data_IF_399970408873
#
_entry.id   IF_399970408873
#
_cell.length_a   1.000
_cell.length_b   1.000
_cell.length_c   1.000
_cell.angle_alpha   90.00
_cell.angle_beta   90.00
_cell.angle_gamma   90.00
#
_symmetry.space_group_name_H-M   'P 1'
#
loop_
_entity.id
_entity.type
_entity.pdbx_description
1 polymer ?
#
# COMPACT_ATOMS: atom_id res chain seq x y z
N UNK A 1 -4.41 2.54 -4.97
CA UNK A 1 -3.56 3.01 -5.74
C UNK A 1 -3.50 2.17 -7.34
N UNK A 2 -2.37 0.99 -7.66
CA UNK A 2 -2.54 0.08 -9.05
C UNK A 2 -3.49 0.06 -8.92
N UNK A 3 -4.92 -0.94 -8.35
CA UNK A 3 -5.70 -1.49 -8.67
C UNK A 3 -6.93 -0.26 -8.91
N UNK A 4 -6.83 0.86 -8.37
CA UNK A 4 -8.11 1.79 -8.84
C UNK A 4 -7.44 2.25 -9.99
N UNK A 5 -5.88 2.51 -11.05
CA UNK A 5 -5.67 2.55 -11.99
C UNK A 5 -6.22 1.35 -12.99
N UNK A 6 -6.78 0.42 -12.69
CA UNK A 6 -7.41 -0.25 -13.48
C UNK A 6 -8.83 -0.63 -13.61
N UNK A 7 -9.50 0.10 -12.22
CA UNK A 7 -10.96 0.59 -12.19
C UNK A 7 -11.68 -0.61 -11.49
N UNK A 8 -10.36 -1.51 -10.59
CA UNK A 8 -10.54 -2.47 -9.60
C UNK A 8 -10.71 -0.98 -8.32
N UNK A 9 -11.64 -1.88 -7.90
CA UNK A 9 -12.32 -1.26 -6.63
C UNK A 9 -11.23 -2.51 -5.07
N UNK A 10 -10.54 -3.03 -5.49
CA UNK A 10 -9.68 -3.74 -4.12
C UNK A 10 -9.69 -3.24 -3.25
N UNK A 11 -10.46 -3.69 -2.01
CA UNK A 11 -11.11 -3.62 -0.55
C UNK A 11 -10.32 -4.92 0.60
N UNK A 12 -9.88 -5.72 0.08
CA UNK A 12 -8.69 -6.41 0.77
C UNK A 12 -7.50 -6.29 1.64
N UNK A 13 -6.55 -6.91 2.39
CA UNK A 13 -5.11 -6.81 3.03
C UNK A 13 -4.25 -7.11 2.00
N UNK A 14 -3.14 -6.13 0.83
CA UNK A 14 -3.21 -6.83 -0.22
C UNK A 14 -1.69 -7.62 -0.02
N UNK A 15 -1.81 -7.22 1.54
CA UNK A 15 -0.07 -7.75 2.06
C UNK A 15 -0.56 -9.77 2.69
N UNK A 16 -1.69 -9.70 2.89
CA UNK A 16 -2.29 -11.24 3.24
C UNK A 16 -2.40 -12.04 2.01
N UNK A 17 -1.80 -13.29 2.93
CA UNK A 17 -1.53 -14.63 1.84
C UNK A 17 -2.34 -15.50 2.66
N UNK A 18 -3.22 -16.09 1.82
CA UNK A 18 -4.25 -17.36 2.53
C UNK A 18 -3.38 -18.75 2.87
N UNK A 19 -2.46 -19.25 2.26
CA UNK A 19 -1.77 -19.80 2.78
C UNK A 19 -0.71 -19.64 4.01
N UNK A 20 0.25 -18.44 4.20
CA UNK A 20 0.71 -17.90 4.98
C UNK A 20 -0.32 -17.73 6.80
N UNK A 21 -1.12 -17.23 6.22
CA UNK A 21 -2.47 -17.21 7.28
C UNK A 21 -3.02 -18.06 7.59
N UNK A 22 -3.23 -19.01 6.98
CA UNK A 22 -3.36 -20.41 7.52
C UNK A 22 -2.42 -21.24 8.42
N UNK A 23 -0.76 -21.28 7.72
CA UNK A 23 -0.09 -21.61 8.45
C UNK A 23 0.20 -20.88 10.08
N UNK A 24 0.01 -19.18 9.76
CA UNK A 24 0.26 -18.74 11.49
C UNK A 24 -0.70 -19.44 12.70
N UNK A 25 -2.31 -19.56 11.83
CA UNK A 25 -3.22 -19.87 12.84
C UNK A 25 -2.90 -21.63 12.93
N UNK A 26 -1.84 -21.89 12.18
CA UNK A 26 -1.88 -23.70 12.47
C UNK A 26 -0.56 -23.74 13.93
N UNK A 27 0.06 -22.82 13.56
CA UNK A 27 1.62 -22.64 14.21
C UNK A 27 1.12 -21.75 15.72
N UNK A 28 0.40 -21.33 15.61
CA UNK A 28 0.03 -20.24 17.18
C UNK A 28 0.69 -19.26 16.67
N UNK A 29 1.25 -18.55 15.43
CA UNK A 29 2.04 -17.26 15.60
C UNK A 29 0.80 -16.06 15.56
N UNK A 30 1.60 -15.07 16.06
CA UNK A 30 1.05 -13.74 15.95
C UNK A 30 0.32 -13.38 14.58
N UNK A 31 -1.10 -12.68 14.55
CA UNK A 31 -1.36 -12.24 14.21
C UNK A 31 -0.86 -11.65 12.86
N UNK A 32 -0.85 -11.50 11.65
CA UNK A 32 0.01 -10.90 11.08
C UNK A 32 1.65 -10.95 10.75
N UNK A 33 2.10 -11.93 11.52
CA UNK A 33 3.62 -12.24 11.47
C UNK A 33 4.13 -12.15 10.42
N UNK A 34 3.55 -12.63 9.20
CA UNK A 34 4.33 -12.72 7.82
C UNK A 34 4.08 -11.48 6.83
N UNK A 35 3.08 -10.60 7.26
CA UNK A 35 2.37 -9.24 6.29
C UNK A 35 3.53 -8.30 5.96
N UNK A 36 4.64 -7.84 7.15
CA UNK A 36 5.61 -7.18 7.03
C UNK A 36 6.32 -7.24 6.15
N UNK A 37 6.47 -8.89 6.53
CA UNK A 37 7.83 -9.78 5.09
C UNK A 37 7.37 -9.69 3.98
N UNK A 38 5.87 -9.45 3.67
CA UNK A 38 5.15 -9.95 2.46
C UNK A 38 5.04 -8.42 2.00
N UNK A 39 5.12 -7.35 2.47
CA UNK A 39 5.01 -6.16 2.03
C UNK A 39 6.35 -5.52 1.72
N UNK A 40 7.42 -5.59 2.58
CA UNK A 40 8.70 -5.89 2.13
C UNK A 40 9.23 -6.19 0.68
N UNK A 41 8.50 -7.49 0.96
CA UNK A 41 8.90 -8.40 -1.03
C UNK A 41 8.02 -7.81 -1.88
N UNK A 42 6.84 -7.39 -1.43
CA UNK A 42 5.99 -6.65 -2.36
C UNK A 42 6.80 -5.19 -3.27
N UNK A 43 7.00 -4.68 -2.21
CA UNK A 43 7.55 -3.12 -2.70
C UNK A 43 8.87 -3.51 -3.21
N UNK A 44 10.06 -4.56 -2.97
CA UNK A 44 11.45 -4.93 -3.85
C UNK A 44 10.34 -5.62 -5.05
N UNK A 45 9.25 -5.95 -4.81
CA UNK A 45 9.23 -6.47 -6.46
C UNK A 45 8.49 -5.46 -7.32
N UNK A 46 7.70 -4.48 -7.12
CA UNK A 46 7.45 -3.21 -7.91
C UNK A 46 8.08 -2.79 -7.83
N UNK A 47 9.69 -2.22 -7.27
CA UNK A 47 10.37 -1.49 -7.43
C UNK A 47 12.03 -2.01 -8.13
N UNK A 48 11.87 -3.70 -7.95
CA UNK A 48 13.03 -4.28 -8.63
C UNK A 48 13.51 -3.63 -10.47
N UNK A 49 14.14 -4.46 -10.31
CA UNK A 49 14.28 -4.69 -12.28
C UNK A 49 14.15 -5.76 -12.27
N UNK A 50 13.46 -5.92 -13.31
CA UNK A 50 12.83 -7.25 -14.19
C UNK A 50 13.92 -8.05 -14.33
N UNK A 51 15.17 -8.18 -14.52
CA UNK A 51 16.32 -9.01 -15.07
C UNK A 51 16.92 -9.29 -13.22
N UNK A 52 16.55 -8.59 -12.35
CA UNK A 52 17.10 -8.68 -10.99
C UNK A 52 15.98 -9.76 -10.13
N UNK A 53 17.25 -10.33 -8.90
CA UNK A 53 16.26 -11.38 -8.24
C UNK A 53 15.58 -10.69 -7.17
N UNK A 54 14.22 -9.48 -7.04
CA UNK A 54 13.87 -9.21 -6.57
C UNK A 54 13.34 -9.74 -4.83
N UNK A 55 13.05 -10.67 -4.91
CA UNK A 55 13.01 -11.68 -4.21
C UNK A 55 13.93 -11.86 -3.10
N UNK A 56 15.38 -11.38 -3.06
CA UNK A 56 16.89 -12.06 -2.57
C UNK A 56 16.92 -10.48 -1.84
N UNK A 57 15.94 -9.73 -1.97
CA UNK A 57 15.94 -8.14 -0.89
C UNK A 57 15.84 -8.61 0.59
N UNK A 58 17.54 -8.20 1.63
CA UNK A 58 17.17 -8.66 2.77
C UNK A 58 16.05 -7.80 3.44
N UNK A 59 15.55 -8.60 4.01
CA UNK A 59 14.20 -7.79 5.44
C UNK A 59 14.95 -8.57 6.55
N UNK A 60 15.32 -7.20 7.09
CA UNK A 60 16.12 -7.42 8.34
C UNK A 60 14.85 -7.65 9.33
N UNK A 61 15.42 -8.61 10.02
CA UNK A 61 14.70 -9.74 11.45
C UNK A 61 13.66 -10.59 11.13
N UNK A 62 13.51 -10.38 9.99
CA UNK A 62 12.26 -11.76 9.14
C UNK A 62 12.72 -12.50 8.80
N UNK A 63 12.05 -13.69 8.68
CA UNK A 63 11.94 -14.99 7.93
C UNK A 63 11.01 -15.75 8.01
N UNK A 64 10.85 -16.24 6.38
CA UNK A 64 9.77 -16.70 5.31
C UNK A 64 9.17 -17.96 6.19
N UNK A 65 10.46 -18.68 6.99
CA UNK A 65 10.64 -20.09 7.24
C UNK A 65 9.12 -20.34 7.55
N UNK A 66 8.50 -21.62 7.13
CA UNK A 66 9.40 -22.56 6.15
C UNK A 66 9.25 -22.42 4.80
N UNK A 67 8.19 -21.22 4.63
CA UNK A 67 8.54 -21.10 3.51
C UNK A 67 9.74 -20.10 2.61
N UNK A 68 10.00 -20.65 1.51
CA UNK A 68 11.10 -19.85 0.43
C UNK A 68 10.31 -18.87 0.19
N UNK A 69 11.88 -17.96 -0.37
CA UNK A 69 11.24 -16.14 -0.72
C UNK A 69 10.49 -16.41 -2.22
N UNK A 70 10.87 -17.29 -3.01
CA UNK A 70 10.80 -17.87 -4.33
C UNK A 70 9.04 -18.64 -4.60
N UNK A 71 8.66 -19.07 -3.31
CA UNK A 71 7.30 -19.83 -3.35
C UNK A 71 6.42 -18.59 -2.76
N UNK A 72 6.62 -17.61 -2.28
CA UNK A 72 5.84 -16.23 -1.59
C UNK A 72 5.94 -15.57 -2.19
N UNK A 73 7.08 -15.16 -3.50
CA UNK A 73 6.95 -14.59 -4.53
C UNK A 73 5.78 -14.70 -5.11
N UNK A 74 5.60 -16.49 -5.92
CA UNK A 74 4.46 -16.74 -6.67
C UNK A 74 3.34 -16.71 -5.87
N UNK A 75 3.29 -17.04 -4.60
CA UNK A 75 1.77 -16.64 -4.26
C UNK A 75 1.22 -15.21 -4.47
N UNK A 76 2.08 -13.86 -4.03
CA UNK A 76 2.47 -12.67 -4.41
C UNK A 76 1.50 -12.25 -5.69
N UNK A 77 2.68 -13.21 -6.48
CA UNK A 77 2.19 -12.88 -8.41
C UNK A 77 0.72 -13.67 -8.56
N UNK A 78 0.38 -15.12 -8.08
CA UNK A 78 -1.19 -15.48 -7.79
C UNK A 78 -2.04 -14.63 -7.16
N UNK A 79 -1.56 -13.88 -6.11
CA UNK A 79 -2.78 -12.66 -5.48
C UNK A 79 -3.02 -11.75 -6.58
N UNK A 80 -1.91 -10.98 -7.06
CA UNK A 80 -1.78 -9.35 -7.59
C UNK A 80 -1.84 -9.50 -9.17
N UNK A 81 -2.61 -10.72 -10.20
CA UNK A 81 -2.54 -11.12 -11.00
C UNK A 81 -2.81 -9.66 -11.94
N UNK A 82 -3.80 -8.80 -11.00
CA UNK A 82 -4.50 -8.05 -12.12
C UNK A 82 -3.66 -6.48 -12.68
N UNK A 83 -2.19 -6.80 -11.29
CA UNK A 83 -1.62 -5.43 -11.31
C UNK A 83 0.08 -6.41 -11.75
N UNK A 84 0.28 -7.08 -12.20
CA UNK A 84 1.43 -8.26 -12.14
C UNK A 84 2.54 -7.44 -12.93
N UNK A 85 1.82 -6.76 -14.14
CA UNK A 85 2.89 -5.88 -14.85
C UNK A 85 3.26 -4.58 -14.34
N UNK A 86 2.80 -4.13 -13.41
CA UNK A 86 3.33 -3.42 -12.89
C UNK A 86 4.86 -3.61 -11.66
N UNK A 87 4.92 -4.74 -11.97
CA UNK A 87 6.26 -5.73 -11.14
C UNK A 87 7.34 -5.88 -11.84
N UNK A 88 8.34 -5.47 -11.28
CA UNK A 88 9.58 -4.82 -12.34
C UNK A 88 10.08 -3.63 -12.90
N UNK A 89 9.00 -2.66 -12.79
CA UNK A 89 9.28 -1.36 -13.86
C UNK A 89 9.60 -0.34 -12.88
N UNK A 90 9.69 -0.39 -11.85
CA UNK A 90 10.17 0.46 -10.90
C UNK A 90 8.26 1.98 -10.59
N UNK A 91 7.41 1.10 -10.72
CA UNK A 91 6.21 1.89 -10.46
C UNK A 91 6.12 2.46 -9.26
N UNK A 92 6.48 2.11 -8.31
CA UNK A 92 6.38 3.03 -6.96
C UNK A 92 7.15 3.79 -6.64
N UNK A 93 7.99 4.51 -7.43
CA UNK A 93 8.43 6.18 -7.59
C UNK A 93 7.18 7.03 -8.00
N UNK A 94 6.61 6.38 -8.97
CA UNK A 94 5.58 6.97 -9.75
C UNK A 94 3.90 7.12 -8.71
N UNK A 95 3.80 5.95 -8.14
CA UNK A 95 2.94 5.88 -7.00
C UNK A 95 2.92 7.02 -5.64
N UNK A 96 4.85 7.08 -5.60
CA UNK A 96 4.83 8.16 -4.56
C UNK A 96 4.74 9.48 -4.37
N UNK A 97 4.83 9.75 -5.80
CA UNK A 97 4.47 10.66 -6.75
C UNK A 97 3.17 11.33 -6.57
N UNK A 98 2.30 10.48 -6.70
CA UNK A 98 0.85 10.59 -6.74
C UNK A 98 0.17 11.19 -5.32
N UNK A 99 1.11 10.15 -4.65
CA UNK A 99 0.66 10.56 -3.10
C UNK A 99 1.15 11.82 -2.92
N UNK A 100 2.16 12.07 -3.06
CA UNK A 100 2.60 13.48 -2.72
C UNK A 100 1.90 14.38 -3.31
N UNK A 101 1.52 14.32 -4.61
CA UNK A 101 0.38 15.07 -4.90
C UNK A 101 -0.99 15.09 -4.77
N UNK A 102 -1.25 14.08 -4.42
CA UNK A 102 -2.66 14.08 -3.57
C UNK A 102 -2.71 14.83 -1.86
N UNK A 103 -1.67 14.52 -1.36
CA UNK A 103 -1.24 15.26 -0.10
C UNK A 103 -0.90 16.69 -0.22
N UNK A 104 -0.62 17.51 -1.32
CA UNK A 104 -0.38 18.70 -1.86
C UNK A 104 -1.79 19.73 -1.97
N UNK A 105 -2.79 18.50 -2.60
CA UNK A 105 -3.66 19.21 -3.02
C UNK A 105 -4.81 19.28 -1.72
N UNK A 106 -4.84 18.16 -0.85
CA UNK A 106 -5.63 18.13 0.81
C UNK A 106 -4.76 19.64 1.29
N UNK A 107 -4.05 19.63 1.39
CA UNK A 107 -3.33 20.71 2.42
C UNK A 107 -3.44 22.17 1.79
N UNK A 108 -3.86 22.36 0.38
CA UNK A 108 -3.89 23.44 -0.88
C UNK A 108 -5.63 23.85 -0.06
N UNK A 109 -6.23 22.61 -0.54
CA UNK A 109 -7.56 23.19 -0.17
C UNK A 109 -8.08 23.43 1.10
N UNK A 110 -7.18 22.87 2.18
CA UNK A 110 -7.72 23.22 3.45
C UNK A 110 -7.28 24.26 3.77
N UNK A 111 -6.12 24.55 3.12
CA UNK A 111 -5.80 26.11 3.63
C UNK A 111 -6.40 27.17 2.96
N UNK A 112 -7.02 26.94 2.04
CA UNK A 112 -7.97 27.87 1.37
C UNK A 112 -9.43 28.23 1.88
N UNK A 113 -10.12 27.33 2.96
CA UNK A 113 -11.01 26.98 3.98
C UNK A 113 -10.45 27.90 4.71
N UNK A 114 -9.22 28.09 5.38
CA UNK A 114 -9.26 28.80 6.38
C UNK A 114 -8.26 27.58 7.85
N UNK A 115 -8.37 26.64 7.02
CA UNK A 115 -7.77 25.04 7.93
C UNK A 115 -6.33 25.08 8.01
N UNK A 116 -5.36 24.81 9.02
CA UNK A 116 -4.64 24.45 9.16
C UNK A 116 -4.48 22.73 8.77
N UNK A 117 -3.65 21.94 8.21
CA UNK A 117 -3.65 20.92 7.74
C UNK A 117 -1.67 20.58 7.84
N UNK A 118 -1.11 20.26 8.51
CA UNK A 118 0.46 19.40 8.34
C UNK A 118 0.37 18.27 8.00
N UNK A 119 0.89 17.94 6.77
CA UNK A 119 0.92 16.51 6.16
C UNK A 119 2.32 15.39 6.83
N UNK A 120 1.96 14.34 7.43
CA UNK A 120 3.43 13.62 7.70
C UNK A 120 2.80 12.26 6.94
N UNK A 121 3.77 12.35 5.30
CA UNK A 121 3.61 11.03 4.48
C UNK A 121 1.63 11.17 4.34
N UNK A 122 1.24 10.15 4.50
CA UNK A 122 -0.20 9.62 3.64
C UNK A 122 -1.05 9.93 4.83
N UNK A 123 -0.85 10.71 6.02
CA UNK A 123 -1.19 11.25 7.19
C UNK A 123 -1.76 12.47 7.61
N UNK A 124 -2.46 13.34 8.24
CA UNK A 124 -2.35 14.62 7.95
C UNK A 124 -2.74 15.11 9.69
N UNK A 125 -1.99 16.13 10.12
CA UNK A 125 -2.21 16.42 11.66
C UNK A 125 -3.23 18.16 11.43
N UNK A 126 -4.38 18.19 11.83
CA UNK A 126 -5.44 19.09 11.85
C UNK A 126 -5.79 19.37 13.72
N UNK A 127 -6.67 21.11 13.77
CA UNK A 127 -7.26 20.56 14.60
C UNK A 127 -8.25 19.66 15.08
N UNK A 128 -8.80 19.08 15.95
CA UNK A 128 -9.90 17.98 16.00
C UNK A 128 -10.99 18.47 15.90
N UNK A 129 -11.47 19.60 15.89
CA UNK A 129 -12.66 20.63 15.39
C UNK A 129 -12.77 20.41 13.99
N UNK A 130 -11.86 19.95 13.17
CA UNK A 130 -12.00 19.87 11.35
C UNK A 130 -11.64 18.64 11.25
N UNK A 131 -11.87 17.65 12.12
CA UNK A 131 -11.94 16.16 11.59
C UNK A 131 -12.73 15.71 10.58
N UNK A 132 -13.55 16.00 10.75
CA UNK A 132 -14.84 15.86 9.26
C UNK A 132 -14.38 16.83 8.28
N UNK A 133 -14.15 17.46 8.20
CA UNK A 133 -13.66 18.20 7.36
C UNK A 133 -12.03 18.06 6.53
N UNK A 134 -11.39 17.60 7.04
CA UNK A 134 -9.98 16.77 6.65
C UNK A 134 -10.49 15.59 6.41
N UNK A 135 -11.41 14.76 6.60
CA UNK A 135 -11.82 13.45 6.02
C UNK A 135 -12.10 13.38 5.02
N UNK A 136 -13.41 14.45 4.80
CA UNK A 136 -13.98 14.36 3.60
C UNK A 136 -12.92 15.03 2.19
N UNK A 137 -12.12 16.39 2.91
CA UNK A 137 -11.36 16.57 1.85
C UNK A 137 -10.25 15.39 1.00
N UNK A 138 -9.73 14.27 2.15
CA UNK A 138 -9.35 13.35 1.67
C UNK A 138 -9.75 12.52 0.77
N UNK A 139 -11.23 12.11 1.17
CA UNK A 139 -11.92 11.21 0.54
C UNK A 139 -12.49 12.20 -1.01
N UNK A 140 -12.81 13.38 -0.71
CA UNK A 140 -13.19 13.74 -2.14
C UNK A 140 -11.85 14.13 -3.07
N UNK A 141 -10.62 14.43 -2.62
CA UNK A 141 -9.41 14.55 -3.76
C UNK A 141 -9.08 13.44 -3.76
N UNK A 142 -9.07 12.45 -3.18
CA UNK A 142 -8.71 11.15 -3.85
C UNK A 142 -10.00 10.62 -4.77
N UNK A 143 -11.21 10.90 -4.31
CA UNK A 143 -12.41 10.26 -5.32
C UNK A 143 -11.56 11.00 -7.18
N UNK A 144 -11.34 12.39 -7.00
CA UNK A 144 -10.93 12.98 -8.05
C UNK A 144 -9.97 12.42 -9.00
N UNK A 145 -9.31 12.17 -7.67
CA UNK A 145 -7.83 11.30 -8.94
C UNK A 145 -7.96 10.14 -9.60
N UNK A 146 -8.43 9.60 -8.46
CA UNK A 146 -8.76 7.85 -8.58
C UNK A 146 -10.04 6.99 -9.00
N UNK A 147 -11.60 8.02 -8.94
CA UNK A 147 -12.96 7.63 -9.25
C UNK A 147 -13.26 6.67 -8.08
N UNK A 148 -12.50 6.30 -6.85
CA UNK A 148 -12.95 5.64 -6.20
C UNK A 148 -13.00 5.83 -4.43
N UNK A 149 -13.36 5.87 -3.68
CA UNK A 149 -13.30 6.16 -2.28
C UNK A 149 -12.42 5.38 -1.63
N UNK A 150 -11.57 6.08 -0.74
CA UNK A 150 -10.16 5.57 -0.07
C UNK A 150 -11.01 4.90 1.37
N UNK A 151 -10.34 3.87 1.98
CA UNK A 151 -10.62 3.59 3.58
C UNK A 151 -9.97 4.86 4.36
N UNK A 152 -10.06 5.57 5.11
CA UNK A 152 -9.64 6.71 6.25
C UNK A 152 -9.54 6.01 7.39
N UNK A 153 -8.96 5.58 8.16
CA UNK A 153 -8.78 5.12 9.22
C UNK A 153 -8.77 6.68 10.38
#
# INVERSE_FOLDING_TARGET
MLYHERGIDYRDDPYSLPLLVAHEKKEGLEAKHYREGVKALMQALINGDSDGKPERAKIEGFSFKPFTRPNVRRMIEEKHESIIDAFGTGAGLRLQRQDSDLALAIITNMRECGITALPVHDSFIAPKSNETDLREEMAQAYKEAFSFCPIIN
#
